data_IF_885675710377
#
_entry.id   IF_885675710377
#
_cell.length_a   1.000
_cell.length_b   1.000
_cell.length_c   1.000
_cell.angle_alpha   90.00
_cell.angle_beta   90.00
_cell.angle_gamma   90.00
#
_symmetry.space_group_name_H-M   'P 1'
#
loop_
_entity.id
_entity.type
_entity.pdbx_description
1 polymer ?
#
# COMPACT_ATOMS: atom_id res chain seq x y z
N UNK A 1 4.45 10.27 10.45
CA UNK A 1 3.97 8.74 10.73
C UNK A 1 2.69 8.64 10.09
N UNK A 2 2.10 7.82 9.24
CA UNK A 2 0.23 7.69 9.52
C UNK A 2 0.22 6.85 9.76
N UNK A 3 -0.92 6.83 10.45
CA UNK A 3 -1.89 6.13 11.56
C UNK A 3 -2.02 3.82 11.10
N UNK A 4 -1.96 4.33 9.78
CA UNK A 4 -1.59 2.87 9.30
C UNK A 4 -0.30 2.08 9.30
N UNK A 5 0.31 2.47 9.96
CA UNK A 5 1.96 2.15 10.02
C UNK A 5 1.58 1.30 11.70
N UNK A 6 1.24 2.00 12.56
CA UNK A 6 0.53 1.38 13.94
C UNK A 6 -0.40 0.24 13.90
N UNK A 7 -0.90 0.05 12.47
CA UNK A 7 -1.70 -0.81 12.33
C UNK A 7 -1.55 -2.07 12.64
N UNK A 8 -1.81 -3.27 13.54
CA UNK A 8 -2.00 -4.81 12.92
C UNK A 8 -2.07 -5.04 12.00
N UNK A 9 -1.59 -6.32 10.88
CA UNK A 9 -1.56 -7.18 9.90
C UNK A 9 -3.15 -7.23 9.82
N UNK A 10 -3.80 -7.69 10.92
CA UNK A 10 -5.44 -8.15 10.60
C UNK A 10 -5.99 -6.87 10.69
N UNK A 11 -5.90 -5.69 11.38
CA UNK A 11 -6.76 -4.97 11.07
C UNK A 11 -6.53 -3.64 9.57
N UNK A 12 -5.04 -3.99 9.30
CA UNK A 12 -4.81 -3.07 7.95
C UNK A 12 -5.65 -4.76 6.88
N UNK A 13 -5.13 -5.48 7.24
CA UNK A 13 -6.17 -6.84 5.82
C UNK A 13 -8.04 -6.99 5.80
N UNK A 14 -8.50 -6.54 6.99
CA UNK A 14 -9.92 -6.03 6.99
C UNK A 14 -10.17 -5.10 6.40
N UNK A 15 -9.29 -3.50 6.90
CA UNK A 15 -9.88 -2.52 6.08
C UNK A 15 -9.33 -2.66 4.74
N UNK A 16 -8.41 -2.74 4.11
CA UNK A 16 -8.05 -3.73 2.54
C UNK A 16 -9.55 -4.32 2.30
N UNK A 17 -9.52 -5.16 2.67
CA UNK A 17 -10.77 -6.26 1.96
C UNK A 17 -12.08 -5.21 2.05
N UNK A 18 -12.42 -4.36 3.02
CA UNK A 18 -13.44 -3.74 2.81
C UNK A 18 -13.45 -2.68 1.49
N UNK A 19 -12.23 -2.09 1.31
CA UNK A 19 -12.27 -1.15 -0.09
C UNK A 19 -12.27 -1.75 -0.94
N UNK A 20 -11.92 -3.21 -1.33
CA UNK A 20 -11.48 -3.85 -2.23
C UNK A 20 -12.92 -4.80 -3.05
N UNK A 21 -14.30 -4.20 -1.89
CA UNK A 21 -14.97 -4.61 -2.16
C UNK A 21 -15.48 -6.08 -2.00
N UNK A 22 -14.90 -7.02 -0.83
CA UNK A 22 -14.71 -8.35 -0.60
C UNK A 22 -15.27 -8.83 0.14
N UNK A 23 -15.74 -7.25 1.12
CA UNK A 23 -16.27 -7.99 2.16
C UNK A 23 -17.42 -6.64 2.65
N UNK A 24 -18.72 -6.67 2.79
CA UNK A 24 -19.79 -5.60 3.61
C UNK A 24 -18.93 -4.18 4.71
N UNK A 25 -19.33 -3.00 4.23
CA UNK A 25 -18.58 -2.25 4.54
C UNK A 25 -18.75 -2.19 6.02
N UNK A 26 -19.97 -2.32 6.63
CA UNK A 26 -20.31 -2.54 8.06
C UNK A 26 -20.16 -3.88 8.39
N UNK A 27 -19.10 -4.67 7.96
CA UNK A 27 -18.45 -5.86 8.58
C UNK A 27 -17.81 -5.57 10.02
N UNK A 28 -18.46 -6.22 11.00
CA UNK A 28 -17.53 -6.11 12.52
C UNK A 28 -17.12 -7.44 12.75
N UNK A 29 -17.60 -9.04 12.67
CA UNK A 29 -17.42 -10.04 12.70
C UNK A 29 -16.80 -10.46 11.65
N UNK A 30 -15.65 -10.10 10.83
CA UNK A 30 -14.94 -10.72 9.47
C UNK A 30 -14.33 -12.15 10.19
N UNK A 31 -14.79 -13.47 10.03
CA UNK A 31 -13.78 -14.27 10.41
C UNK A 31 -12.26 -14.18 9.99
N UNK A 32 -11.41 -13.90 10.51
CA UNK A 32 -10.19 -13.52 9.58
C UNK A 32 -9.17 -14.77 8.84
N UNK A 33 -9.53 -15.57 9.07
CA UNK A 33 -9.20 -16.55 8.38
C UNK A 33 -10.10 -16.66 7.11
N UNK A 34 -10.98 -15.97 6.81
CA UNK A 34 -11.55 -15.80 5.27
C UNK A 34 -10.99 -14.26 4.70
N UNK A 35 -10.12 -13.95 5.23
CA UNK A 35 -9.41 -12.79 5.15
C UNK A 35 -8.40 -12.47 4.39
N UNK A 36 -7.84 -12.61 2.95
CA UNK A 36 -6.88 -12.19 1.88
C UNK A 36 -5.66 -11.48 3.03
N UNK A 37 -4.79 -12.16 2.84
CA UNK A 37 -3.80 -11.53 3.70
C UNK A 37 -2.84 -11.22 3.61
N UNK A 38 -3.31 -9.86 2.89
CA UNK A 38 -2.13 -8.55 2.00
C UNK A 38 -0.91 -8.22 2.35
N UNK A 39 -0.90 -8.19 4.15
CA UNK A 39 0.20 -7.72 4.42
C UNK A 39 1.45 -9.46 4.56
N UNK A 40 1.14 -10.26 4.04
CA UNK A 40 1.45 -11.71 4.50
C UNK A 40 2.08 -12.71 3.22
N UNK A 41 0.79 -12.88 2.27
CA UNK A 41 0.32 -13.91 1.52
C UNK A 41 0.86 -12.39 0.13
N UNK A 42 2.09 -13.07 -0.70
CA UNK A 42 2.54 -12.30 -1.86
C UNK A 42 1.83 -12.47 -2.74
N UNK A 43 0.70 -13.62 -3.23
CA UNK A 43 0.14 -13.48 -4.06
C UNK A 43 -1.12 -12.58 -3.90
N UNK A 44 -1.98 -12.00 -2.92
CA UNK A 44 -2.71 -11.52 -2.53
C UNK A 44 -2.60 -9.85 -2.41
N UNK A 45 -1.22 -9.56 -1.88
CA UNK A 45 -0.22 -8.27 -1.84
C UNK A 45 -0.28 -7.85 -2.94
N UNK A 46 -0.08 -8.43 -3.95
CA UNK A 46 -0.18 -7.83 -5.58
C UNK A 46 -1.20 -8.09 -6.21
N UNK A 47 -2.73 -8.71 -5.87
CA UNK A 47 -3.85 -8.50 -6.36
C UNK A 47 -4.19 -6.63 -5.84
N UNK A 48 -3.73 -6.25 -4.70
CA UNK A 48 -4.23 -5.10 -4.06
C UNK A 48 -3.40 -3.77 -4.21
N UNK A 49 -2.42 -4.11 -4.52
CA UNK A 49 -1.53 -3.47 -5.07
C UNK A 49 -1.93 -3.04 -6.83
N UNK A 50 -2.48 -3.91 -7.54
CA UNK A 50 -2.69 -3.67 -8.62
C UNK A 50 -4.68 -3.07 -8.36
N UNK A 51 -4.75 -3.15 -7.69
CA UNK A 51 -5.76 -2.42 -7.67
C UNK A 51 -6.00 -1.00 -7.17
N UNK A 52 -5.22 -0.93 -6.44
CA UNK A 52 -4.54 0.45 -6.13
C UNK A 52 -3.95 1.30 -6.99
N UNK A 53 -3.25 0.46 -8.15
CA UNK A 53 -2.20 1.30 -9.05
C UNK A 53 -3.54 1.42 -10.27
N UNK A 54 -4.47 0.73 -10.30
CA UNK A 54 -5.48 0.66 -11.06
C UNK A 54 -6.64 2.33 -10.84
N UNK A 55 -7.13 2.56 -9.64
CA UNK A 55 -7.85 3.54 -9.04
C UNK A 55 -7.05 4.50 -9.01
N UNK A 56 -5.65 4.70 -8.58
CA UNK A 56 -4.63 5.94 -8.88
C UNK A 56 -3.29 5.66 -8.58
N UNK A 57 -2.63 5.09 -10.19
CA UNK A 57 -0.69 5.03 -10.64
C UNK A 57 0.04 5.68 -9.54
N UNK A 58 -0.43 7.24 -9.61
CA UNK A 58 0.60 8.44 -9.12
C UNK A 58 0.53 8.19 -7.84
N UNK A 59 -0.99 8.03 -6.89
CA UNK A 59 -0.79 8.31 -5.72
C UNK A 59 0.15 7.29 -5.10
N UNK A 60 -0.55 5.93 -5.44
CA UNK A 60 0.45 4.57 -4.83
C UNK A 60 1.98 4.69 -4.95
N UNK A 61 2.88 4.56 -6.23
CA UNK A 61 3.79 4.83 -6.17
C UNK A 61 4.49 5.98 -5.12
N UNK A 62 3.91 7.33 -5.06
CA UNK A 62 4.12 8.14 -4.04
C UNK A 62 4.24 7.55 -2.55
N UNK A 63 3.22 6.81 -2.08
CA UNK A 63 2.74 6.25 -0.80
C UNK A 63 3.81 5.11 -0.48
N UNK A 64 3.92 4.37 -1.73
CA UNK A 64 5.38 3.36 -1.50
C UNK A 64 6.18 4.13 -1.34
N UNK A 65 6.54 5.16 -2.35
CA UNK A 65 7.99 5.86 -2.10
C UNK A 65 8.62 6.21 -0.71
N UNK A 66 7.83 6.72 -0.23
CA UNK A 66 7.36 7.45 1.20
C UNK A 66 7.40 6.17 2.25
N UNK A 67 7.41 5.01 2.12
CA UNK A 67 7.60 3.40 2.83
C UNK A 67 8.76 3.20 2.92
N UNK A 68 8.81 2.81 1.70
CA UNK A 68 10.84 2.33 1.02
C UNK A 68 12.12 3.27 1.83
N UNK A 69 12.00 4.46 2.75
CA UNK A 69 12.78 5.51 2.74
C UNK A 69 13.95 6.17 1.40
N UNK A 70 13.05 6.28 0.12
CA UNK A 70 13.78 6.49 -1.28
C UNK A 70 14.47 8.11 -1.25
N UNK A 71 14.10 8.60 -0.01
CA UNK A 71 14.58 9.84 0.08
C UNK A 71 16.26 9.97 1.34
N UNK A 72 16.81 8.63 1.48
CA UNK A 72 18.42 8.66 2.11
C UNK A 72 19.47 8.84 0.99
N UNK A 73 19.04 9.47 -0.23
CA UNK A 73 20.53 9.53 -1.14
C UNK A 73 20.05 10.91 -1.35
N UNK A 74 20.06 12.13 -0.45
CA UNK A 74 20.37 12.87 -0.31
C UNK A 74 19.92 14.27 -0.90
N UNK A 75 18.87 14.10 -1.48
CA UNK A 75 18.36 14.87 -2.73
C UNK A 75 16.76 14.64 -1.97
N UNK A 76 15.97 15.22 -1.36
CA UNK A 76 14.70 15.13 -1.03
C UNK A 76 13.57 15.00 -2.21
N UNK A 77 12.95 13.94 -2.27
CA UNK A 77 12.04 14.14 -3.35
C UNK A 77 10.96 15.05 -3.51
N UNK A 78 10.15 15.64 -4.30
CA UNK A 78 9.39 16.83 -4.01
C UNK A 78 7.91 16.12 -4.31
N UNK A 79 8.09 14.69 -5.02
CA UNK A 79 7.01 14.07 -4.98
C UNK A 79 5.93 14.68 -6.31
N UNK A 80 6.77 15.47 -7.39
CA UNK A 80 6.37 16.15 -8.33
C UNK A 80 6.94 15.20 -9.87
N UNK A 81 6.09 15.31 -11.00
CA UNK A 81 6.24 14.68 -11.97
C UNK A 81 7.70 15.20 -13.05
N UNK A 82 8.42 15.79 -12.02
CA UNK A 82 9.92 16.01 -12.61
C UNK A 82 10.75 15.63 -11.74
N UNK A 83 10.27 14.80 -10.77
CA UNK A 83 11.13 14.19 -9.74
C UNK A 83 12.08 13.18 -10.69
N UNK A 84 13.95 13.35 -10.59
CA UNK A 84 14.48 12.06 -11.14
C UNK A 84 14.63 11.14 -10.57
N UNK A 85 14.69 10.23 -11.20
CA UNK A 85 13.89 8.95 -10.66
C UNK A 85 15.59 7.82 -10.63
N UNK A 86 16.02 7.56 -9.60
CA UNK A 86 17.48 6.82 -10.01
C UNK A 86 16.94 5.46 -9.89
N UNK A 87 17.87 4.40 -10.48
CA UNK A 87 17.86 3.02 -10.65
C UNK A 87 17.38 2.45 -9.60
N UNK A 88 18.74 2.45 -8.60
CA UNK A 88 18.68 2.06 -7.17
C UNK A 88 17.46 2.55 -6.40
N UNK A 89 16.78 3.39 -6.14
CA UNK A 89 15.37 3.55 -5.97
C UNK A 89 14.65 2.92 -6.49
N UNK A 90 14.67 2.76 -8.06
CA UNK A 90 13.06 1.97 -8.71
C UNK A 90 13.71 0.65 -8.57
N UNK A 91 14.64 -0.02 -7.97
CA UNK A 91 15.17 -1.00 -7.62
C UNK A 91 14.56 -1.24 -5.96
N UNK A 92 14.79 -0.50 -5.01
CA UNK A 92 13.55 -0.30 -3.86
C UNK A 92 12.18 -0.82 -4.28
N UNK A 93 11.47 -0.64 -4.93
CA UNK A 93 9.89 -0.20 -5.42
C UNK A 93 9.98 -2.03 -5.24
N UNK A 94 10.74 -2.89 -5.83
CA UNK A 94 10.44 -4.48 -6.40
C UNK A 94 10.80 -4.86 -5.46
N UNK A 95 11.52 -4.71 -4.30
CA UNK A 95 11.86 -5.34 -2.68
C UNK A 95 11.08 -5.30 -2.11
N UNK A 96 10.01 -4.11 -2.11
CA UNK A 96 8.76 -3.87 -1.08
C UNK A 96 8.17 -5.15 -0.55
N UNK A 97 7.85 -5.03 0.88
CA UNK A 97 7.49 -6.13 1.53
C UNK A 97 6.08 -6.20 1.18
N UNK A 98 5.20 -6.90 1.56
CA UNK A 98 4.05 -7.71 1.58
C UNK A 98 3.34 -6.20 2.25
N UNK A 99 3.63 -5.84 3.54
CA UNK A 99 2.96 -5.18 4.08
C UNK A 99 3.34 -3.53 3.91
N UNK A 100 4.52 -3.35 3.24
CA UNK A 100 4.77 -2.16 2.74
C UNK A 100 4.01 -1.84 1.39
N UNK A 101 3.77 -2.70 0.81
CA UNK A 101 2.45 -2.45 -0.66
C UNK A 101 0.97 -2.57 -0.10
N UNK A 102 0.90 -3.42 1.35
CA UNK A 102 -0.85 -3.27 1.23
C UNK A 102 -0.69 -1.72 2.04
N UNK A 103 0.16 -0.80 2.83
CA UNK A 103 0.02 -0.01 3.37
C UNK A 103 -0.34 1.36 2.33
N UNK A 104 0.50 1.26 0.95
CA UNK A 104 0.67 2.23 -0.02
C UNK A 104 -0.59 2.22 -0.34
N UNK A 105 -1.53 0.64 -0.37
CA UNK A 105 -2.30 0.66 -1.35
C UNK A 105 -3.87 0.80 -0.54
N UNK A 106 -4.13 0.63 1.01
CA UNK A 106 -4.86 1.27 1.97
C UNK A 106 -4.62 2.70 1.51
N UNK A 107 -3.58 3.33 2.20
CA UNK A 107 -3.85 5.20 1.47
C UNK A 107 -4.88 5.34 0.61
N UNK A 108 -3.96 4.39 -0.55
CA UNK A 108 -4.58 5.25 -1.93
C UNK A 108 -6.01 4.90 -2.09
N UNK A 109 -6.47 3.53 -1.94
CA UNK A 109 -7.17 3.64 -1.78
C UNK A 109 -8.64 3.82 -1.20
N UNK A 110 -8.32 4.43 0.04
CA UNK A 110 -9.38 5.60 1.13
C UNK A 110 -9.30 6.65 0.50
N UNK A 111 -8.15 7.13 -0.11
CA UNK A 111 -8.27 8.66 -0.45
C UNK A 111 -9.73 9.29 -1.89
N UNK A 112 -9.95 7.84 -2.25
CA UNK A 112 -11.05 7.10 -3.57
C UNK A 112 -12.37 7.83 -2.64
N UNK A 113 -12.68 7.69 -1.65
CA UNK A 113 -14.13 7.93 -1.22
C UNK A 113 -14.36 9.00 -0.50
#
# INVERSE_FOLDING_TARGET
>A
MTQVQEWSNERLNIALSKLMGRTEPTAIMVNYDMIAKYCEDPAASLEVQTAAIKANARMYAINLAKRLKWDEDGDPLSFSDNDLFSYTGVANFFTATHRERAEAAYITLSSKQ
#
